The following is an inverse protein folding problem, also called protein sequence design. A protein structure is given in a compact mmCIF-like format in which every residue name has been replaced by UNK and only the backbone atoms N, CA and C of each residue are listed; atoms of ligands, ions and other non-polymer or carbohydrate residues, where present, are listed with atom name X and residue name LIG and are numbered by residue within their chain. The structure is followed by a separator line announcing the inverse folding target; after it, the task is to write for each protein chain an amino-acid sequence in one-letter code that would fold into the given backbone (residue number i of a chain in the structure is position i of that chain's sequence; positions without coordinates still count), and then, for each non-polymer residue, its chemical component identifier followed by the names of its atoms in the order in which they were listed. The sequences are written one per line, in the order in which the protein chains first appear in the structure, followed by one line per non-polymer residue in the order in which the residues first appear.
data_IF_262520885823
#
_entry.id   IF_262520885823
#
_cell.length_a   1.000
_cell.length_b   1.000
_cell.length_c   1.000
_cell.angle_alpha   90.00
_cell.angle_beta   90.00
_cell.angle_gamma   90.00
#
_symmetry.space_group_name_H-M   'P 1'
#
loop_
_entity.id
_entity.type
_entity.pdbx_description
1 polymer ?
#
# COMPACT_ATOMS: atom_id res chain seq x y z
N UNK A 1 -67.23 47.11 -65.16
CA UNK A 1 -66.46 45.74 -65.00
C UNK A 1 -65.12 45.71 -63.99
N UNK A 2 -65.12 45.38 -62.96
CA UNK A 2 -64.11 44.82 -62.10
C UNK A 2 -63.45 43.71 -62.03
N UNK A 3 -62.17 43.49 -62.39
CA UNK A 3 -61.72 41.68 -62.18
C UNK A 3 -60.86 42.22 -61.04
N UNK A 4 -60.19 40.38 -60.53
CA UNK A 4 -60.16 40.18 -59.00
C UNK A 4 -58.62 40.69 -58.52
N UNK A 5 -58.76 40.45 -57.37
CA UNK A 5 -57.09 40.55 -56.99
C UNK A 5 -56.39 39.56 -56.95
N UNK A 6 -54.96 39.25 -56.79
CA UNK A 6 -54.39 38.48 -57.28
C UNK A 6 -53.63 37.68 -55.94
N UNK A 7 -53.71 36.38 -55.40
CA UNK A 7 -53.31 35.81 -54.20
C UNK A 7 -51.74 35.51 -54.12
N UNK A 8 -51.26 35.27 -53.06
CA UNK A 8 -49.62 35.27 -52.71
C UNK A 8 -49.27 33.72 -53.18
N UNK A 9 -48.59 33.61 -54.34
CA UNK A 9 -47.62 32.53 -54.76
C UNK A 9 -47.38 31.64 -53.55
N UNK A 10 -47.23 30.70 -53.09
CA UNK A 10 -45.98 29.93 -52.79
C UNK A 10 -44.92 29.71 -53.26
N UNK A 11 -43.38 30.49 -52.70
CA UNK A 11 -42.90 30.06 -53.56
C UNK A 11 -41.92 29.27 -52.50
N UNK A 12 -42.00 28.11 -53.02
CA UNK A 12 -40.73 26.89 -52.16
C UNK A 12 -39.71 26.99 -52.94
N UNK A 13 -38.64 27.96 -51.99
CA UNK A 13 -37.30 28.13 -52.44
C UNK A 13 -36.82 26.23 -51.97
N UNK A 14 -36.43 25.79 -53.05
CA UNK A 14 -35.52 24.43 -52.71
C UNK A 14 -34.09 25.24 -52.50
N UNK A 15 -34.03 25.87 -51.54
CA UNK A 15 -32.17 25.41 -50.93
C UNK A 15 -31.75 24.57 -51.22
N UNK A 16 -30.44 24.85 -51.89
CA UNK A 16 -29.64 23.60 -52.00
C UNK A 16 -29.22 22.43 -50.76
N UNK A 17 -29.02 21.18 -51.26
CA UNK A 17 -28.54 20.32 -50.58
C UNK A 17 -26.89 20.60 -50.29
N UNK A 18 -27.06 20.80 -49.09
CA UNK A 18 -25.34 20.80 -48.06
C UNK A 18 -25.28 19.33 -48.07
N UNK A 19 -24.06 18.97 -48.31
CA UNK A 19 -23.27 17.74 -48.02
C UNK A 19 -24.10 17.37 -47.23
N UNK A 20 -25.06 16.13 -46.73
CA UNK A 20 -24.92 15.83 -45.57
C UNK A 20 -23.75 15.44 -45.44
N UNK A 21 -22.94 15.30 -44.24
CA UNK A 21 -22.29 14.39 -43.46
C UNK A 21 -22.45 12.83 -43.67
N UNK A 22 -21.63 12.34 -44.22
CA UNK A 22 -21.61 11.15 -43.98
C UNK A 22 -21.62 10.02 -43.12
N UNK A 23 -22.76 10.30 -42.47
CA UNK A 23 -23.15 8.82 -41.29
C UNK A 23 -22.26 7.59 -41.47
N UNK A 24 -21.16 7.35 -41.75
CA UNK A 24 -20.35 5.87 -41.69
C UNK A 24 -21.01 5.47 -40.40
N UNK A 25 -22.16 4.00 -40.60
CA UNK A 25 -22.25 3.01 -39.73
C UNK A 25 -21.46 2.06 -39.33
N UNK A 26 -20.54 2.73 -38.55
CA UNK A 26 -20.12 1.45 -38.21
C UNK A 26 -20.01 1.49 -36.22
N UNK A 27 -20.71 0.22 -36.16
CA UNK A 27 -21.04 -0.40 -34.66
C UNK A 27 -21.24 0.13 -33.69
N UNK A 28 -22.50 0.38 -33.08
CA UNK A 28 -23.40 0.38 -31.96
C UNK A 28 -23.28 1.36 -31.62
N UNK A 29 -24.47 2.67 -31.87
CA UNK A 29 -24.93 4.27 -31.01
C UNK A 29 -25.30 3.92 -29.84
N UNK A 30 -25.77 2.90 -29.55
CA UNK A 30 -26.03 3.16 -27.63
C UNK A 30 -24.53 2.60 -26.82
N UNK A 31 -23.58 2.19 -27.79
CA UNK A 31 -22.24 1.64 -26.81
C UNK A 31 -21.42 2.94 -26.91
N UNK A 32 -21.27 3.78 -27.88
CA UNK A 32 -21.03 4.79 -28.15
C UNK A 32 -21.32 6.04 -27.16
N UNK A 33 -23.14 6.21 -26.85
CA UNK A 33 -23.92 7.17 -26.15
C UNK A 33 -23.72 6.56 -24.30
N UNK A 34 -23.17 5.07 -24.47
CA UNK A 34 -22.72 4.90 -23.07
C UNK A 34 -21.84 5.26 -23.01
N UNK A 35 -20.02 4.95 -23.71
CA UNK A 35 -19.03 5.13 -23.33
C UNK A 35 -18.63 6.72 -22.80
N UNK A 36 -19.86 7.50 -23.87
CA UNK A 36 -19.82 9.02 -23.93
C UNK A 36 -19.90 9.48 -22.14
N UNK A 37 -21.35 9.25 -21.94
CA UNK A 37 -21.78 9.38 -20.56
C UNK A 37 -20.81 8.83 -19.32
N UNK A 38 -20.58 7.96 -19.58
CA UNK A 38 -19.25 6.98 -18.98
C UNK A 38 -18.27 8.09 -18.36
N UNK A 39 -17.63 8.37 -19.95
CA UNK A 39 -16.39 9.63 -20.16
C UNK A 39 -16.48 10.48 -19.30
N UNK A 40 -18.28 11.18 -19.29
CA UNK A 40 -18.39 12.63 -18.98
C UNK A 40 -18.61 12.17 -17.11
N UNK A 41 -18.93 10.74 -16.97
CA UNK A 41 -19.21 10.76 -15.13
C UNK A 41 -17.79 10.51 -14.76
N UNK A 42 -16.54 10.07 -15.65
CA UNK A 42 -15.33 10.03 -14.97
C UNK A 42 -14.70 11.28 -15.15
N UNK A 43 -14.76 12.38 -15.86
CA UNK A 43 -14.40 13.71 -15.73
C UNK A 43 -15.03 14.16 -14.84
N UNK A 44 -16.21 14.43 -15.05
CA UNK A 44 -17.14 14.74 -13.84
C UNK A 44 -16.51 14.24 -12.27
N UNK A 45 -16.59 12.86 -12.13
CA UNK A 45 -15.68 12.52 -10.97
C UNK A 45 -14.61 12.79 -10.35
N UNK A 46 -13.30 12.77 -11.42
CA UNK A 46 -12.03 13.34 -11.46
C UNK A 46 -12.07 15.17 -11.39
N UNK A 47 -13.26 16.39 -11.72
CA UNK A 47 -13.04 17.45 -11.39
C UNK A 47 -13.71 17.69 -9.96
N UNK A 48 -14.30 16.45 -9.36
CA UNK A 48 -14.96 16.85 -8.18
C UNK A 48 -13.61 16.36 -7.06
N UNK A 49 -12.86 16.13 -7.32
CA UNK A 49 -11.45 15.78 -6.58
C UNK A 49 -11.75 16.85 -5.14
N UNK A 50 -11.00 16.87 -4.30
CA UNK A 50 -10.74 17.68 -3.39
C UNK A 50 -9.34 17.89 -3.18
N UNK A 51 -8.27 19.01 -3.04
CA UNK A 51 -7.35 18.93 -3.27
C UNK A 51 -6.94 18.31 -1.77
N UNK A 52 -5.73 17.67 -1.77
CA UNK A 52 -5.09 16.37 -1.02
C UNK A 52 -4.53 17.63 -0.23
N UNK A 53 -4.33 18.56 -0.34
CA UNK A 53 -3.96 19.71 1.49
C UNK A 53 -5.10 19.27 2.10
N UNK A 54 -6.24 19.69 1.79
CA UNK A 54 -7.09 19.40 2.90
C UNK A 54 -7.35 17.99 3.46
N UNK A 55 -7.10 17.07 3.11
CA UNK A 55 -6.87 15.90 3.60
C UNK A 55 -5.25 15.49 4.64
N UNK A 56 -4.42 16.37 4.08
CA UNK A 56 -3.20 16.02 4.73
C UNK A 56 -3.27 17.25 5.66
N UNK A 57 -3.85 18.32 5.62
CA UNK A 57 -3.95 18.87 7.14
C UNK A 57 -4.08 18.54 8.26
N UNK A 58 -2.75 18.12 8.55
CA UNK A 58 -2.67 17.93 9.91
C UNK A 58 -3.24 18.90 11.27
N UNK A 59 -3.51 20.04 11.11
CA UNK A 59 -4.01 21.13 12.09
C UNK A 59 -5.52 20.83 12.37
N UNK A 60 -6.19 19.85 11.27
CA UNK A 60 -7.95 19.59 11.40
C UNK A 60 -7.81 18.46 12.10
N UNK A 61 -7.09 17.18 12.20
CA UNK A 61 -6.36 16.32 13.04
C UNK A 61 -6.56 16.50 15.05
N UNK A 62 -7.95 16.65 15.25
CA UNK A 62 -8.10 16.42 16.76
C UNK A 62 -8.62 15.05 17.07
N UNK A 63 -7.99 14.68 18.26
CA UNK A 63 -8.32 13.25 18.85
C UNK A 63 -9.62 13.48 19.13
N UNK A 64 -10.29 12.33 18.80
CA UNK A 64 -11.58 12.11 19.11
C UNK A 64 -11.70 11.79 20.47
N UNK A 65 -13.00 12.71 21.66
CA UNK A 65 -12.90 12.32 23.27
C UNK A 65 -13.77 10.84 23.48
N UNK A 66 -14.54 10.26 22.40
CA UNK A 66 -15.23 9.64 22.21
C UNK A 66 -15.33 8.00 20.87
N UNK A 67 -15.78 7.64 20.97
CA UNK A 67 -15.99 6.36 20.00
C UNK A 67 -17.07 6.43 18.40
N UNK A 68 -18.05 7.49 19.78
CA UNK A 68 -19.55 8.03 18.94
C UNK A 68 -19.20 9.26 18.24
N UNK A 69 -18.07 10.15 18.80
CA UNK A 69 -17.47 11.46 17.93
C UNK A 69 -16.80 10.97 16.58
N UNK A 70 -16.03 9.61 17.05
CA UNK A 70 -14.73 9.25 16.17
C UNK A 70 -15.67 8.56 15.02
N UNK A 71 -16.93 8.07 14.70
CA UNK A 71 -17.53 6.70 14.10
C UNK A 71 -18.53 8.51 13.60
N UNK A 72 -18.84 9.27 13.72
CA UNK A 72 -19.47 10.51 13.21
C UNK A 72 -18.75 11.25 12.18
N UNK A 73 -17.34 11.25 12.52
CA UNK A 73 -16.14 11.76 11.45
C UNK A 73 -16.30 10.92 10.74
N UNK A 74 -16.29 10.04 10.49
CA UNK A 74 -15.80 9.04 9.59
C UNK A 74 -16.61 8.80 8.83
N UNK A 75 -18.13 8.93 9.35
CA UNK A 75 -19.46 9.22 8.19
C UNK A 75 -19.94 10.62 7.38
N UNK A 76 -19.09 11.40 8.15
CA UNK A 76 -18.89 12.52 7.45
C UNK A 76 -18.19 12.90 6.73
N UNK A 77 -16.34 12.68 6.87
CA UNK A 77 -15.69 12.09 6.05
C UNK A 77 -15.66 11.58 5.23
N UNK A 78 -16.12 10.05 5.32
CA UNK A 78 -16.43 9.35 3.86
C UNK A 78 -16.91 9.68 2.51
N UNK A 79 -18.30 10.26 2.95
CA UNK A 79 -18.55 10.69 1.28
C UNK A 79 -17.89 12.08 0.36
N UNK A 80 -17.15 12.62 1.73
CA UNK A 80 -16.68 13.86 1.68
C UNK A 80 -15.54 13.57 0.75
N UNK A 81 -14.60 13.04 1.17
CA UNK A 81 -12.95 12.34 0.44
C UNK A 81 -13.24 11.27 -0.57
N UNK A 82 -14.34 11.18 -1.03
CA UNK A 82 -14.59 9.75 -1.74
C UNK A 82 -13.75 9.50 -3.07
N UNK A 83 -13.62 10.40 -3.55
CA UNK A 83 -12.76 10.36 -4.76
C UNK A 83 -11.89 10.57 -4.30
N UNK A 84 -10.94 10.97 -3.34
CA UNK A 84 -9.63 10.69 -3.12
C UNK A 84 -9.21 9.49 -2.56
N UNK A 85 -10.06 9.01 -1.76
CA UNK A 85 -10.22 7.07 -1.79
C UNK A 85 -10.26 6.37 -2.30
N UNK A 86 -10.76 6.87 -3.56
CA UNK A 86 -10.51 5.96 -4.63
C UNK A 86 -9.47 5.41 -5.24
N UNK A 87 -8.45 7.22 -5.37
CA UNK A 87 -7.31 7.45 -6.45
C UNK A 87 -6.32 7.23 -5.21
N UNK A 88 -6.22 6.94 -4.14
CA UNK A 88 -5.15 6.23 -3.63
C UNK A 88 -5.01 4.77 -3.75
N UNK A 89 -5.78 3.89 -3.71
CA UNK A 89 -5.30 2.45 -4.04
C UNK A 89 -4.87 2.75 -5.87
N UNK A 90 -5.40 3.29 -6.50
CA UNK A 90 -4.97 3.09 -8.08
C UNK A 90 -3.79 3.76 -8.49
N UNK A 91 -3.14 4.80 -7.69
CA UNK A 91 -1.96 5.73 -7.43
C UNK A 91 -0.85 4.19 -6.99
N UNK A 92 -1.41 3.88 -5.47
CA UNK A 92 -0.87 2.87 -5.00
C UNK A 92 -0.48 1.79 -5.93
N UNK A 93 -1.18 0.99 -6.93
CA UNK A 93 -1.22 -0.24 -7.45
C UNK A 93 -0.76 0.07 -9.28
N UNK A 94 -0.86 1.06 -9.52
CA UNK A 94 -0.15 2.09 -10.34
C UNK A 94 1.23 2.14 -10.79
N UNK A 95 2.01 1.58 -9.25
CA UNK A 95 3.76 1.77 -9.12
C UNK A 95 3.61 0.26 -8.89
N UNK A 96 4.79 0.05 -9.69
CA UNK A 96 5.49 -0.91 -9.12
C UNK A 96 6.16 -1.31 -7.66
N UNK A 97 6.03 -2.01 -7.09
CA UNK A 97 6.48 -2.89 -5.95
C UNK A 97 7.51 -3.09 -6.71
N UNK A 98 8.85 -2.95 -5.54
CA UNK A 98 9.91 -3.87 -5.57
C UNK A 98 9.33 -5.32 -4.62
N UNK A 99 9.58 -6.72 -5.24
CA UNK A 99 9.52 -7.68 -4.42
C UNK A 99 9.90 -7.81 -2.97
N UNK A 100 11.39 -7.09 -2.36
CA UNK A 100 11.21 -6.57 -0.87
C UNK A 100 10.07 -6.06 -0.38
N UNK A 101 9.46 -4.81 -0.94
CA UNK A 101 8.47 -4.10 -0.28
C UNK A 101 6.89 -4.85 -0.56
N UNK A 102 6.62 -5.70 -1.16
CA UNK A 102 5.56 -6.57 -1.08
C UNK A 102 6.11 -7.75 0.04
N UNK A 103 6.98 -8.33 -0.02
CA UNK A 103 7.61 -9.64 0.89
C UNK A 103 7.54 -8.50 2.50
N UNK A 104 7.94 -7.67 2.77
CA UNK A 104 7.69 -6.95 3.89
C UNK A 104 6.40 -6.13 4.29
N UNK A 105 6.12 -6.03 3.05
CA UNK A 105 4.23 -5.64 3.61
C UNK A 105 3.74 -6.57 3.84
N UNK A 106 3.68 -8.20 3.18
CA UNK A 106 2.76 -9.54 3.23
C UNK A 106 3.42 -9.64 5.05
N UNK A 107 4.77 -9.63 5.17
CA UNK A 107 5.12 -10.03 6.88
C UNK A 107 4.49 -9.49 7.70
N UNK A 108 5.02 -8.05 7.68
CA UNK A 108 3.54 -7.26 8.52
C UNK A 108 2.58 -7.10 8.88
N UNK A 109 1.75 -7.70 7.75
CA UNK A 109 0.45 -7.62 7.32
C UNK A 109 -0.15 -9.39 8.07
N UNK A 110 0.82 -10.33 8.05
CA UNK A 110 0.56 -11.92 7.87
C UNK A 110 1.23 -11.46 10.00
N UNK A 111 1.93 -10.60 10.47
CA UNK A 111 2.36 -10.52 12.17
C UNK A 111 1.41 -9.86 12.99
N UNK A 112 0.62 -8.78 12.18
CA UNK A 112 -0.69 -7.95 13.05
C UNK A 112 -1.54 -9.20 13.03
N UNK A 113 -1.77 -10.02 11.56
CA UNK A 113 -3.47 -10.95 11.95
C UNK A 113 -3.13 -12.03 13.06
N UNK A 114 -2.05 -12.54 12.91
CA UNK A 114 -1.34 -13.50 13.79
C UNK A 114 -1.97 -12.79 15.74
N UNK A 115 -1.58 -11.65 15.86
CA UNK A 115 -1.62 -10.97 16.81
C UNK A 115 -3.01 -10.74 17.61
N UNK A 116 -4.01 -10.21 16.25
CA UNK A 116 -5.54 -9.95 16.33
C UNK A 116 -6.07 -11.58 16.28
N UNK A 117 -5.67 -12.51 15.97
CA UNK A 117 -6.11 -14.17 15.86
C UNK A 117 -5.84 -14.19 17.17
N UNK A 118 -6.86 -14.83 17.97
CA UNK A 118 -7.21 -15.43 19.37
C UNK A 118 -5.81 -16.51 19.47
N UNK A 119 -5.03 -17.14 18.60
CA UNK A 119 -3.85 -17.77 18.00
C UNK A 119 -2.64 -16.91 18.74
N UNK A 120 -2.57 -15.67 18.32
CA UNK A 120 -1.52 -14.52 18.77
C UNK A 120 -1.61 -14.35 20.46
N UNK A 121 -2.27 -14.45 20.88
CA UNK A 121 -2.66 -14.46 22.64
C UNK A 121 -2.02 -15.94 23.24
N UNK A 122 -2.50 -16.81 22.76
CA UNK A 122 -2.00 -18.36 22.89
C UNK A 122 -0.66 -18.33 22.91
N UNK A 123 -0.05 -17.76 22.05
CA UNK A 123 1.61 -17.65 21.31
C UNK A 123 2.30 -17.07 22.54
N UNK A 124 1.78 -16.06 22.29
CA UNK A 124 2.27 -14.96 23.50
C UNK A 124 2.07 -15.45 24.98
N UNK A 125 1.34 -15.89 25.16
CA UNK A 125 1.03 -16.68 26.57
C UNK A 125 1.90 -17.75 26.88
N UNK A 126 1.60 -18.50 25.99
CA UNK A 126 2.81 -19.96 26.37
C UNK A 126 3.87 -19.29 25.73
N UNK A 127 4.86 -18.33 25.29
CA UNK A 127 6.03 -18.06 25.22
C UNK A 127 6.87 -17.34 26.80
N UNK A 128 5.42 -16.66 27.37
CA UNK A 128 5.98 -15.73 28.39
C UNK A 128 6.14 -16.86 29.71
N UNK A 129 4.67 -17.81 29.48
CA UNK A 129 4.88 -18.70 30.70
C UNK A 129 6.40 -19.31 30.50
N UNK A 130 6.33 -20.58 28.96
CA UNK A 130 7.73 -21.05 29.08
C UNK A 130 8.76 -20.31 29.71
N UNK A 131 9.32 -18.91 29.44
CA UNK A 131 10.11 -17.82 30.16
C UNK A 131 10.31 -17.99 31.23
N UNK A 132 8.93 -17.79 31.64
CA UNK A 132 9.22 -17.60 33.26
C UNK A 132 9.37 -18.78 34.25
N UNK A 133 8.85 -20.27 33.06
CA UNK A 133 9.41 -20.88 33.93
C UNK A 133 11.12 -21.28 34.20
N UNK A 134 11.10 -21.37 32.32
CA UNK A 134 12.80 -21.49 32.03
C UNK A 134 14.18 -20.29 33.58
N UNK A 135 13.23 -19.34 33.54
CA UNK A 135 13.95 -18.10 34.68
C UNK A 135 14.23 -18.60 35.98
N UNK A 136 12.73 -19.49 36.38
CA UNK A 136 12.39 -20.18 37.57
C UNK A 136 13.65 -21.44 37.82
N UNK A 137 13.45 -21.82 36.87
CA UNK A 137 14.40 -23.17 36.69
C UNK A 137 15.79 -22.89 36.91
N UNK A 138 15.97 -21.81 35.99
CA UNK A 138 17.71 -20.96 36.38
C UNK A 138 17.73 -20.64 37.78
N UNK A 139 17.04 -19.76 38.01
CA UNK A 139 16.77 -19.31 39.87
C UNK A 139 17.19 -20.23 40.77
N UNK A 140 16.51 -21.48 40.66
CA UNK A 140 16.76 -22.65 41.74
C UNK A 140 18.10 -23.55 41.58
N UNK A 141 18.84 -23.44 39.99
CA UNK A 141 19.61 -24.37 39.44
C UNK A 141 21.16 -23.68 39.95
N UNK A 142 21.48 -24.35 41.27
CA UNK A 142 22.30 -23.87 41.85
C UNK A 142 23.58 -24.07 40.71
N UNK A 143 25.02 -23.05 39.98
CA UNK A 143 25.73 -23.30 39.22
C UNK A 143 26.55 -24.29 39.85
N UNK A 144 26.86 -25.05 40.02
CA UNK A 144 27.82 -25.84 40.09
C UNK A 144 29.17 -24.97 39.64
N UNK A 145 30.19 -23.95 40.48
CA UNK A 145 31.26 -23.28 39.67
C UNK A 145 32.20 -24.41 39.48
N UNK A 146 31.77 -24.69 38.19
CA UNK A 146 32.73 -25.47 37.04
C UNK A 146 33.77 -24.99 36.61
N UNK A 147 34.11 -23.52 36.79
CA UNK A 147 34.92 -22.64 35.80
C UNK A 147 36.45 -21.97 36.55
N UNK A 148 36.38 -22.24 38.08
CA UNK A 148 37.56 -21.41 38.54
C UNK A 148 38.91 -22.44 38.57
N UNK A 149 39.05 -23.16 38.13
CA UNK A 149 40.49 -24.36 38.51
C UNK A 149 40.63 -24.33 37.11
N UNK A 150 40.46 -23.51 36.37
CA UNK A 150 40.87 -23.58 34.83
C UNK A 150 40.74 -22.74 34.32
N UNK A 151 41.37 -20.78 34.73
CA UNK A 151 41.41 -19.55 34.92
C UNK A 151 42.82 -19.23 35.32
N UNK A 152 43.71 -19.84 34.98
CA UNK A 152 45.00 -20.19 34.62
C UNK A 152 45.71 -20.01 32.91
N UNK A 153 45.13 -19.20 32.33
CA UNK A 153 45.22 -19.65 31.05
C UNK A 153 44.68 -18.09 30.36
N UNK A 154 44.79 -16.80 30.54
CA UNK A 154 44.29 -15.95 29.94
C UNK A 154 44.63 -16.01 28.60
N UNK A 155 42.86 -15.49 27.69
CA UNK A 155 42.51 -15.40 26.39
C UNK A 155 43.35 -16.23 25.67
N UNK A 156 43.16 -17.24 25.24
CA UNK A 156 43.51 -18.22 23.96
C UNK A 156 41.99 -19.21 23.45
N UNK A 157 40.86 -19.44 24.18
CA UNK A 157 39.90 -19.98 23.74
C UNK A 157 38.58 -19.40 22.48
N UNK A 158 38.83 -18.76 22.08
CA UNK A 158 37.75 -18.11 21.08
C UNK A 158 38.02 -17.70 19.73
N UNK A 159 39.22 -17.43 20.17
CA UNK A 159 39.68 -16.67 18.57
C UNK A 159 40.75 -17.79 18.20
N UNK A 160 40.92 -18.72 18.62
CA UNK A 160 42.33 -19.71 18.28
C UNK A 160 42.12 -20.40 16.70
N UNK A 161 40.43 -20.68 16.28
CA UNK A 161 40.29 -21.12 15.09
C UNK A 161 40.38 -20.10 13.66
N UNK A 162 40.83 -18.90 14.60
CA UNK A 162 41.20 -17.85 12.61
C UNK A 162 42.78 -17.14 13.19
N UNK A 163 43.62 -17.82 13.94
CA UNK A 163 44.60 -17.64 13.55
C UNK A 163 45.64 -18.83 12.96
N UNK A 164 45.08 -19.98 12.92
CA UNK A 164 45.85 -21.20 12.70
C UNK A 164 46.01 -21.66 10.93
N UNK A 165 45.23 -20.84 10.16
CA UNK A 165 45.36 -20.45 8.95
C UNK A 165 46.61 -19.43 8.38
N UNK A 166 46.83 -18.66 9.27
CA UNK A 166 47.79 -17.71 8.98
C UNK A 166 49.42 -18.35 9.00
N UNK A 167 49.61 -19.33 10.06
CA UNK A 167 51.33 -19.81 10.75
C UNK A 167 51.28 -21.02 9.68
N UNK A 168 50.25 -21.39 8.41
CA UNK A 168 50.93 -22.65 7.36
C UNK A 168 51.60 -22.50 6.16
N UNK A 169 51.46 -20.87 6.17
CA UNK A 169 52.72 -20.25 5.08
C UNK A 169 53.61 -19.63 5.32
N UNK A 170 54.87 -20.01 5.81
CA UNK A 170 55.51 -19.09 5.50
C UNK A 170 56.85 -20.52 4.99
N UNK A 171 57.69 -20.07 3.78
CA UNK A 171 58.33 -20.89 2.98
C UNK A 171 60.03 -21.61 4.04
N UNK A 172 60.07 -22.34 3.97
CA UNK A 172 61.68 -22.90 4.51
C UNK A 172 62.45 -22.57 2.80
N UNK A 173 62.95 -21.65 3.19
CA UNK A 173 64.34 -21.21 2.07
C UNK A 173 65.39 -20.78 3.25
N UNK A 174 66.57 -21.54 3.30
CA UNK A 174 67.74 -21.32 3.40
C UNK A 174 68.41 -20.35 4.71
N UNK A 175 69.08 -21.20 5.33
CA UNK A 175 70.49 -20.86 5.32
C UNK A 175 71.30 -22.18 6.24
N UNK A 176 72.68 -22.95 6.08
CA UNK A 176 73.69 -22.68 6.84
C UNK A 176 74.69 -23.75 5.94
N UNK A 177 75.73 -23.20 5.34
CA UNK A 177 77.58 -23.63 5.47
C UNK A 177 77.50 -24.86 4.95
#
# INVERSE_FOLDING_TARGET
MASPPTLPISQSNQGAAAPAPSQSTIATPALRAFLSRLSNSVRHGFSQRRPWSELLDRSSLSRPDSLTEAYSRIRKNVPYFRVNYAILPLVILGRTFSDTETLIGLVLVTVIVVFVSSVGSLLISTLLVGFAIVCAHGAFRVPEDLFLDDQDSPNTGFLSFLGGAASAAAPSLATRV
#
